data_IF_038719659010
#
_entry.id   IF_038719659010
#
_cell.length_a   1.000
_cell.length_b   1.000
_cell.length_c   1.000
_cell.angle_alpha   90.00
_cell.angle_beta   90.00
_cell.angle_gamma   90.00
#
_symmetry.space_group_name_H-M   'P 1'
#
loop_
_entity.id
_entity.type
_entity.pdbx_description
1 polymer ?
#
# COMPACT_ATOMS: atom_id res chain seq x y z
N UNK A 1 18.85 26.20 43.68
CA UNK A 1 20.26 26.65 44.34
C UNK A 1 21.12 26.88 43.57
N UNK A 2 22.08 27.77 43.84
CA UNK A 2 23.91 27.43 43.48
C UNK A 2 24.77 26.73 44.19
N UNK A 3 25.37 26.31 43.57
CA UNK A 3 26.42 25.33 44.32
C UNK A 3 27.86 25.58 43.59
N UNK A 4 28.50 26.54 43.80
CA UNK A 4 30.23 26.37 43.25
C UNK A 4 31.37 25.71 43.62
N UNK A 5 32.16 25.38 43.54
CA UNK A 5 33.05 24.30 43.29
C UNK A 5 34.71 24.68 43.30
N UNK A 6 35.81 25.14 44.16
CA UNK A 6 36.93 25.58 43.82
C UNK A 6 37.31 25.36 45.34
N UNK A 7 38.82 24.74 45.60
CA UNK A 7 39.85 25.03 44.83
C UNK A 7 40.78 23.47 44.84
N UNK A 8 41.79 23.25 44.61
CA UNK A 8 43.12 23.56 44.41
C UNK A 8 44.43 22.55 43.61
N UNK A 9 44.88 22.80 42.68
CA UNK A 9 46.38 22.90 42.03
C UNK A 9 47.97 22.59 42.39
N UNK A 10 48.15 22.76 41.24
CA UNK A 10 49.76 22.41 41.03
C UNK A 10 50.38 21.03 41.67
N UNK A 11 50.26 20.57 40.47
CA UNK A 11 51.97 19.13 40.71
C UNK A 11 52.52 18.81 39.13
N UNK A 12 53.60 19.49 39.37
CA UNK A 12 53.96 19.74 37.84
C UNK A 12 55.36 18.27 37.82
N UNK A 13 55.47 18.20 36.66
CA UNK A 13 56.44 17.07 36.45
C UNK A 13 57.27 17.13 34.70
N UNK A 14 58.69 17.32 35.08
CA UNK A 14 59.17 18.01 33.87
C UNK A 14 60.27 16.69 33.33
N UNK A 15 59.69 15.72 32.13
CA UNK A 15 60.33 14.76 31.28
C UNK A 15 60.06 15.01 29.99
N UNK A 16 61.05 14.64 29.13
CA UNK A 16 62.42 14.55 29.60
C UNK A 16 62.66 13.32 28.48
N UNK A 17 62.56 13.12 27.01
CA UNK A 17 62.92 12.14 26.58
C UNK A 17 62.38 12.09 25.07
N UNK A 18 63.49 12.15 24.23
CA UNK A 18 63.54 12.05 22.53
C UNK A 18 62.96 11.01 21.99
N UNK A 19 61.85 11.03 21.65
CA UNK A 19 61.37 9.59 20.75
C UNK A 19 61.08 9.60 19.32
N UNK A 20 61.77 9.48 18.85
CA UNK A 20 61.98 9.57 17.30
C UNK A 20 61.11 8.56 16.35
N UNK A 21 60.06 8.26 16.32
CA UNK A 21 59.34 7.42 15.59
C UNK A 21 58.38 7.58 14.65
N UNK A 22 58.41 8.73 14.18
CA UNK A 22 58.02 9.77 13.20
C UNK A 22 57.91 9.38 11.68
N UNK A 23 57.43 8.19 11.68
CA UNK A 23 57.26 7.70 10.04
C UNK A 23 56.54 6.65 9.42
N UNK A 24 56.43 5.74 10.22
CA UNK A 24 55.58 4.49 10.04
C UNK A 24 53.82 4.16 10.47
N UNK A 25 53.69 5.32 10.91
CA UNK A 25 52.36 5.38 11.56
C UNK A 25 51.21 6.11 10.21
N UNK A 26 51.48 7.04 9.31
CA UNK A 26 50.72 7.28 8.69
C UNK A 26 50.61 6.45 7.28
N UNK A 27 50.66 5.17 7.52
CA UNK A 27 50.78 4.13 6.41
C UNK A 27 49.60 3.37 6.75
N UNK A 28 50.19 2.83 8.21
CA UNK A 28 48.53 2.16 8.97
C UNK A 28 47.48 2.65 8.96
N UNK A 29 47.35 4.21 9.22
CA UNK A 29 46.03 4.76 9.24
C UNK A 29 45.54 4.79 8.08
N UNK A 30 46.20 5.07 6.53
CA UNK A 30 45.97 5.05 5.02
C UNK A 30 45.22 3.58 5.27
N UNK A 31 45.81 2.95 5.91
CA UNK A 31 45.16 1.29 5.02
C UNK A 31 43.72 1.51 6.39
N UNK A 32 43.71 1.31 7.08
CA UNK A 32 41.75 1.45 7.86
C UNK A 32 41.09 2.55 7.48
N UNK A 33 41.80 3.80 6.80
CA UNK A 33 40.85 4.53 5.97
C UNK A 33 40.46 3.58 4.78
N UNK A 34 41.54 3.01 4.29
CA UNK A 34 40.89 2.25 3.21
C UNK A 34 40.22 0.98 3.45
N UNK A 35 40.27 0.15 4.51
CA UNK A 35 39.05 -0.62 5.49
C UNK A 35 38.15 0.02 5.06
N UNK A 36 37.75 0.64 6.05
CA UNK A 36 36.77 1.59 6.84
C UNK A 36 35.94 1.80 5.29
N UNK A 37 36.42 2.37 4.83
CA UNK A 37 35.70 2.83 3.33
C UNK A 37 35.36 1.58 2.35
N UNK A 38 36.04 0.74 2.26
CA UNK A 38 35.72 -0.53 1.38
C UNK A 38 34.28 -1.44 2.24
N UNK A 39 34.41 -1.14 3.70
CA UNK A 39 33.52 -1.67 4.29
C UNK A 39 32.32 -1.20 4.08
N UNK A 40 32.33 0.39 4.03
CA UNK A 40 31.17 1.11 3.65
C UNK A 40 30.74 1.52 2.77
N UNK A 41 31.14 1.03 1.20
CA UNK A 41 30.83 0.67 0.07
C UNK A 41 30.01 -0.76 -0.23
N UNK A 42 30.60 -2.08 0.57
CA UNK A 42 29.93 -2.76 0.29
C UNK A 42 28.38 -3.29 1.08
N UNK A 43 28.62 -2.37 2.45
CA UNK A 43 27.17 -2.21 2.83
C UNK A 43 26.36 -1.55 2.19
N UNK A 44 26.59 -0.22 1.91
CA UNK A 44 25.82 0.52 0.94
C UNK A 44 25.56 -0.24 -0.53
N UNK A 45 26.64 -0.90 -0.91
CA UNK A 45 26.24 -2.00 -2.57
C UNK A 45 25.34 -3.25 -1.93
N UNK A 46 24.87 -3.75 -0.59
CA UNK A 46 24.43 -4.71 -0.06
C UNK A 46 23.06 -4.07 -0.13
N UNK A 47 22.68 -3.03 0.35
CA UNK A 47 21.60 -1.91 1.01
C UNK A 47 20.83 -1.48 -0.28
N UNK A 48 21.63 -1.38 -1.31
CA UNK A 48 20.85 -1.17 -2.54
C UNK A 48 20.49 -2.05 -3.16
N UNK A 49 21.13 -3.49 -3.38
CA UNK A 49 20.32 -4.80 -4.27
C UNK A 49 19.27 -5.06 -3.09
N UNK A 50 19.57 -4.93 -1.54
CA UNK A 50 18.40 -5.21 -0.82
C UNK A 50 17.26 -4.28 -1.14
N UNK A 51 17.13 -3.20 -1.00
CA UNK A 51 16.02 -2.20 -2.03
C UNK A 51 15.30 -2.32 -3.51
N UNK A 52 16.78 -3.00 -4.15
CA UNK A 52 16.34 -3.18 -5.35
C UNK A 52 14.86 -4.11 -5.67
N UNK A 53 15.38 -5.40 -4.43
CA UNK A 53 14.86 -6.69 -4.64
C UNK A 53 13.67 -6.18 -3.87
N UNK A 54 13.29 -5.66 -2.93
CA UNK A 54 12.35 -5.15 -2.17
C UNK A 54 11.13 -4.10 -3.25
N UNK A 55 11.75 -3.16 -3.99
CA UNK A 55 11.10 -2.34 -5.21
C UNK A 55 10.29 -3.53 -5.69
N UNK A 56 10.90 -4.40 -6.24
CA UNK A 56 10.87 -5.86 -7.52
C UNK A 56 9.36 -6.26 -6.98
N UNK A 57 9.47 -6.97 -5.45
CA UNK A 57 8.26 -7.33 -4.79
C UNK A 57 7.17 -6.44 -4.96
N UNK A 58 7.28 -5.38 -4.31
CA UNK A 58 6.31 -4.14 -4.65
C UNK A 58 5.66 -4.09 -5.99
N UNK A 59 6.30 -3.82 -6.56
CA UNK A 59 6.02 -3.71 -7.90
C UNK A 59 5.11 -4.92 -8.68
N UNK A 60 5.37 -5.97 -8.33
CA UNK A 60 4.61 -7.46 -8.27
C UNK A 60 3.18 -7.14 -7.68
N UNK A 61 3.43 -7.05 -6.33
CA UNK A 61 2.44 -6.66 -5.42
C UNK A 61 1.26 -5.67 -6.24
N UNK A 62 2.20 -4.64 -6.40
CA UNK A 62 0.90 -3.18 -7.24
C UNK A 62 0.37 -3.96 -8.43
N UNK A 63 0.61 -4.44 -8.84
CA UNK A 63 0.27 -4.88 -10.07
C UNK A 63 -0.82 -6.25 -9.71
N UNK A 64 -0.57 -7.24 -8.76
CA UNK A 64 -1.78 -7.66 -8.56
C UNK A 64 -3.00 -6.65 -8.16
N UNK A 65 -2.89 -5.80 -7.05
CA UNK A 65 -3.93 -4.82 -6.99
C UNK A 65 -4.57 -4.42 -7.64
N UNK A 66 -4.48 -3.94 -8.58
CA UNK A 66 -4.40 -3.14 -10.10
C UNK A 66 -5.19 -4.25 -10.86
N UNK A 67 -5.24 -5.78 -11.07
CA UNK A 67 -5.86 -6.70 -11.29
C UNK A 67 -7.02 -7.19 -10.24
N UNK A 68 -6.48 -7.24 -9.47
CA UNK A 68 -8.11 -7.22 -8.19
C UNK A 68 -8.93 -6.08 -8.64
N UNK A 69 -8.62 -4.65 -7.98
CA UNK A 69 -9.20 -3.72 -8.55
C UNK A 69 -10.19 -3.59 -10.27
N UNK A 70 -9.04 -3.92 -11.39
CA UNK A 70 -9.87 -4.03 -12.43
C UNK A 70 -11.09 -5.21 -12.54
N UNK A 71 -10.77 -6.21 -12.22
CA UNK A 71 -12.48 -7.28 -11.56
C UNK A 71 -13.40 -6.67 -10.91
N UNK A 72 -12.83 -6.13 -9.93
CA UNK A 72 -14.03 -5.22 -9.25
C UNK A 72 -14.88 -3.94 -9.49
N UNK A 73 -13.97 -3.27 -10.34
CA UNK A 73 -14.40 -2.42 -10.65
C UNK A 73 -15.50 -3.02 -12.02
N UNK A 74 -15.31 -3.68 -12.83
CA UNK A 74 -16.16 -4.62 -14.30
C UNK A 74 -17.33 -4.79 -13.23
N UNK A 75 -17.08 -5.85 -12.60
CA UNK A 75 -18.42 -6.75 -11.23
C UNK A 75 -19.33 -5.27 -11.08
N UNK A 76 -18.83 -4.00 -10.56
CA UNK A 76 -19.43 -2.89 -10.03
C UNK A 76 -20.27 -2.03 -11.36
N UNK A 77 -19.70 -2.37 -12.33
CA UNK A 77 -20.81 -1.82 -13.71
C UNK A 77 -22.12 -2.58 -14.21
N UNK A 78 -21.98 -3.50 -13.36
CA UNK A 78 -23.19 -4.44 -13.67
C UNK A 78 -24.28 -4.67 -12.72
N UNK A 79 -23.86 -3.85 -11.40
CA UNK A 79 -24.51 -3.44 -10.71
C UNK A 79 -25.65 -2.14 -10.73
N UNK A 80 -25.42 -1.00 -12.06
CA UNK A 80 -26.44 -0.01 -12.36
C UNK A 80 -27.57 -1.30 -13.42
N UNK A 81 -27.27 -2.26 -14.40
CA UNK A 81 -28.09 -3.08 -14.65
C UNK A 81 -29.00 -3.68 -13.54
N UNK A 82 -28.55 -4.31 -12.16
CA UNK A 82 -29.01 -4.66 -11.45
C UNK A 82 -30.33 -4.25 -10.49
N UNK A 83 -29.27 -2.73 -10.49
CA UNK A 83 -30.33 -1.92 -9.84
C UNK A 83 -31.83 -1.20 -10.84
N UNK A 84 -31.49 -1.05 -11.91
CA UNK A 84 -32.54 -1.01 -12.74
C UNK A 84 -33.56 -1.47 -13.13
N UNK A 85 -33.20 -2.71 -13.34
CA UNK A 85 -34.02 -3.93 -13.18
C UNK A 85 -34.46 -4.25 -11.76
N UNK A 86 -34.22 -4.24 -10.51
CA UNK A 86 -34.76 -3.75 -9.14
C UNK A 86 -36.14 -2.67 -9.43
N UNK A 87 -35.91 -1.68 -9.50
CA UNK A 87 -36.86 -0.38 -9.85
C UNK A 87 -37.63 -0.94 -11.18
N UNK A 88 -37.41 -1.58 -11.84
CA UNK A 88 -38.55 -2.05 -12.92
C UNK A 88 -39.58 -3.10 -12.32
N UNK A 89 -38.71 -4.24 -11.42
CA UNK A 89 -39.95 -5.39 -10.96
C UNK A 89 -40.39 -4.40 -9.32
N UNK A 90 -39.88 -3.88 -8.95
CA UNK A 90 -40.87 -3.29 -7.56
C UNK A 90 -41.79 -1.97 -8.65
N UNK A 91 -41.24 -1.55 -9.39
CA UNK A 91 -42.76 -1.02 -10.23
C UNK A 91 -43.56 -1.81 -11.29
N UNK A 92 -43.61 -2.93 -11.56
CA UNK A 92 -44.08 -4.09 -11.51
C UNK A 92 -44.83 -4.48 -10.82
N UNK A 93 -44.15 -5.02 -9.77
CA UNK A 93 -45.25 -5.17 -8.27
C UNK A 93 -46.13 -4.37 -8.28
N UNK A 94 -45.64 -3.22 -7.86
CA UNK A 94 -46.58 -2.54 -7.32
C UNK A 94 -47.74 -2.06 -8.45
N UNK A 95 -47.64 -2.10 -9.54
CA UNK A 95 -48.55 -1.95 -10.52
C UNK A 95 -49.58 -3.79 -10.49
N UNK A 96 -49.21 -4.62 -10.14
CA UNK A 96 -50.13 -5.98 -9.74
C UNK A 96 -50.95 -5.62 -8.52
N UNK A 97 -50.45 -5.24 -7.53
CA UNK A 97 -50.63 -5.04 -6.42
C UNK A 97 -51.57 -4.25 -5.85
N UNK A 98 -51.64 -3.05 -6.70
CA UNK A 98 -53.10 -2.26 -6.92
C UNK A 98 -54.00 -3.47 -7.88
N UNK A 99 -53.92 -3.54 -9.23
CA UNK A 99 -54.61 -4.29 -9.71
C UNK A 99 -55.49 -5.36 -9.26
N UNK A 100 -54.96 -6.25 -8.66
CA UNK A 100 -55.33 -7.06 -7.63
C UNK A 100 -56.29 -6.47 -6.32
N UNK A 101 -56.32 -5.03 -5.88
CA UNK A 101 -56.77 -4.29 -5.22
C UNK A 101 -58.14 -3.75 -5.63
N UNK A 102 -57.82 -3.12 -6.87
CA UNK A 102 -58.62 -1.95 -7.78
C UNK A 102 -59.73 -3.54 -8.19
N UNK A 103 -59.46 -4.27 -8.98
CA UNK A 103 -60.42 -5.54 -9.27
C UNK A 103 -60.35 -6.72 -8.22
N UNK A 104 -60.72 -6.53 -7.29
CA UNK A 104 -61.23 -7.31 -6.07
C UNK A 104 -62.49 -8.30 -6.60
N UNK A 105 -63.06 -8.10 -7.53
CA UNK A 105 -64.09 -8.49 -7.95
C UNK A 105 -64.04 -9.12 -9.32
N UNK A 106 -62.88 -9.19 -9.51
CA UNK A 106 -62.44 -9.80 -11.26
C UNK A 106 -62.73 -11.55 -10.85
N UNK A 107 -62.78 -12.26 -12.21
CA UNK A 107 -62.35 -13.06 -12.49
C UNK A 107 -61.94 -14.38 -11.43
N UNK A 108 -62.32 -15.44 -10.75
CA UNK A 108 -60.98 -16.31 -9.84
C UNK A 108 -59.66 -16.67 -10.87
N UNK A 109 -60.18 -16.75 -11.94
CA UNK A 109 -59.03 -17.49 -12.76
C UNK A 109 -57.78 -16.30 -13.08
N UNK A 110 -58.31 -14.86 -13.21
CA UNK A 110 -57.51 -13.41 -13.44
C UNK A 110 -56.81 -13.08 -12.01
N UNK A 111 -57.35 -13.47 -11.11
CA UNK A 111 -57.15 -13.59 -10.22
C UNK A 111 -55.97 -14.26 -9.46
N UNK A 112 -56.06 -15.78 -9.48
CA UNK A 112 -55.02 -16.16 -9.65
C UNK A 112 -53.29 -15.98 -10.46
N UNK A 113 -54.10 -16.33 -11.77
CA UNK A 113 -52.65 -15.82 -12.17
C UNK A 113 -52.29 -13.96 -11.92
N UNK A 114 -52.79 -12.86 -11.71
CA UNK A 114 -52.05 -12.21 -10.89
C UNK A 114 -51.58 -12.51 -9.44
N UNK A 115 -52.01 -13.29 -8.67
CA UNK A 115 -51.49 -13.82 -7.57
C UNK A 115 -50.02 -14.64 -7.59
N UNK A 116 -49.94 -15.55 -8.93
CA UNK A 116 -48.97 -15.99 -9.29
C UNK A 116 -47.93 -15.07 -10.08
N UNK A 117 -48.01 -14.16 -10.67
CA UNK A 117 -46.90 -13.37 -11.20
C UNK A 117 -46.68 -12.38 -10.14
N UNK A 118 -47.49 -11.84 -9.11
CA UNK A 118 -46.80 -11.39 -7.59
C UNK A 118 -45.78 -12.03 -7.00
N UNK A 119 -46.02 -13.07 -6.91
CA UNK A 119 -45.15 -14.68 -6.60
C UNK A 119 -43.61 -14.24 -7.51
N UNK A 120 -43.93 -14.85 -8.36
CA UNK A 120 -42.67 -14.34 -9.33
C UNK A 120 -41.77 -13.25 -9.28
N UNK A 121 -42.74 -12.50 -9.10
CA UNK A 121 -41.76 -11.05 -8.83
C UNK A 121 -41.16 -10.50 -8.12
N UNK A 122 -41.60 -11.32 -6.31
CA UNK A 122 -41.01 -10.99 -5.11
C UNK A 122 -40.01 -12.00 -4.74
N UNK A 123 -39.96 -13.11 -5.67
CA UNK A 123 -38.57 -14.11 -5.65
C UNK A 123 -37.74 -13.43 -6.29
N UNK A 124 -38.02 -12.86 -8.18
CA UNK A 124 -37.22 -12.19 -8.38
C UNK A 124 -36.46 -11.12 -7.97
N UNK A 125 -37.36 -10.28 -7.26
CA UNK A 125 -36.84 -8.89 -6.05
C UNK A 125 -35.85 -9.61 -5.33
N UNK A 126 -36.50 -10.93 -4.46
CA UNK A 126 -35.27 -11.43 -3.49
C UNK A 126 -33.96 -11.82 -4.16
N UNK A 127 -33.72 -12.06 -5.68
CA UNK A 127 -32.70 -12.37 -6.15
C UNK A 127 -31.81 -11.16 -6.33
N UNK A 128 -32.39 -10.16 -7.07
CA UNK A 128 -31.77 -8.93 -7.42
C UNK A 128 -31.68 -8.45 -6.02
N UNK A 129 -31.98 -8.28 -5.06
CA UNK A 129 -31.29 -7.91 -3.34
C UNK A 129 -30.75 -8.53 -2.83
N UNK A 130 -30.32 -9.88 -3.39
CA UNK A 130 -29.30 -10.87 -2.73
C UNK A 130 -27.99 -10.39 -3.81
N UNK A 131 -28.41 -9.41 -5.38
CA UNK A 131 -27.37 -9.53 -5.64
C UNK A 131 -26.89 -8.00 -5.42
N UNK A 132 -27.53 -7.29 -4.75
CA UNK A 132 -27.24 -5.90 -4.94
C UNK A 132 -26.13 -5.98 -3.58
N UNK A 133 -26.70 -6.63 -2.38
CA UNK A 133 -25.72 -7.00 -0.94
C UNK A 133 -24.61 -7.53 -1.80
N UNK A 134 -23.88 -8.41 -2.57
CA UNK A 134 -23.18 -8.79 -2.80
C UNK A 134 -22.20 -7.50 -3.53
N UNK A 135 -22.71 -6.53 -4.46
CA UNK A 135 -21.93 -5.55 -4.86
C UNK A 135 -21.87 -4.44 -3.97
N UNK A 136 -22.38 -4.35 -2.85
CA UNK A 136 -22.00 -3.31 -1.79
C UNK A 136 -20.80 -3.89 -0.88
N UNK A 137 -20.22 -5.34 -0.71
CA UNK A 137 -19.51 -5.70 -0.24
C UNK A 137 -18.11 -5.33 -1.48
N UNK A 138 -18.38 -5.44 -2.64
CA UNK A 138 -17.28 -5.61 -3.47
C UNK A 138 -17.06 -3.87 -3.69
N UNK A 139 -17.83 -2.92 -3.06
CA UNK A 139 -17.48 -1.53 -3.11
C UNK A 139 -16.69 -0.87 -1.80
N UNK A 140 -16.66 -1.74 -0.78
CA UNK A 140 -15.91 -2.11 0.93
C UNK A 140 -14.66 -2.53 -0.08
N UNK A 141 -14.23 -3.19 -0.69
CA UNK A 141 -13.21 -4.11 -0.93
C UNK A 141 -12.36 -3.42 -2.14
N UNK A 142 -13.20 -2.52 -3.02
CA UNK A 142 -12.58 -1.46 -4.09
C UNK A 142 -11.57 -0.39 -3.34
N UNK A 143 -12.34 0.18 -1.89
CA UNK A 143 -11.59 0.96 -1.26
C UNK A 143 -10.89 0.80 -0.46
N UNK A 144 -10.64 -0.61 0.08
CA UNK A 144 -9.47 -1.23 0.41
C UNK A 144 -8.18 -1.47 -0.38
N UNK A 145 -8.71 -1.65 -1.44
CA UNK A 145 -7.32 -1.99 -2.52
C UNK A 145 -6.88 -0.69 -2.57
N UNK A 146 -7.61 0.45 -2.97
CA UNK A 146 -7.43 1.86 -3.01
C UNK A 146 -6.81 2.33 -2.30
N UNK A 147 -6.81 2.03 -1.04
CA UNK A 147 -6.04 2.52 0.20
C UNK A 147 -4.63 1.71 0.14
N UNK A 148 -4.85 -0.08 -0.11
CA UNK A 148 -3.44 -0.47 -0.25
C UNK A 148 -2.90 -0.34 -0.96
N UNK A 149 -3.17 0.59 -2.95
CA UNK A 149 -2.48 0.95 -3.73
C UNK A 149 -1.81 2.30 -3.50
N UNK A 150 -2.12 3.46 -2.56
CA UNK A 150 -1.46 4.28 -1.91
C UNK A 150 -0.62 3.83 -1.53
N UNK A 151 -0.07 2.73 -0.15
CA UNK A 151 0.68 2.76 0.41
C UNK A 151 1.79 1.96 -0.04
N UNK A 152 1.09 0.99 -0.99
CA UNK A 152 1.98 0.50 -1.95
C UNK A 152 3.15 1.62 -3.01
N UNK A 153 2.29 2.97 -2.76
CA UNK A 153 2.82 4.05 -4.04
C UNK A 153 4.22 4.80 -3.29
N UNK A 154 3.90 4.96 -1.77
CA UNK A 154 4.56 5.44 -0.56
C UNK A 154 5.91 4.69 -0.28
N UNK A 155 5.43 3.31 -0.32
CA UNK A 155 6.66 2.48 0.40
C UNK A 155 7.61 2.33 -1.25
N UNK A 156 6.96 2.16 -2.08
CA UNK A 156 7.63 3.05 -3.52
C UNK A 156 8.85 3.29 -3.48
N UNK A 157 7.94 4.48 -3.48
CA UNK A 157 9.29 6.40 -3.94
C UNK A 157 10.05 6.35 -2.52
N UNK A 158 9.63 6.22 -1.12
CA UNK A 158 10.54 5.85 -0.23
C UNK A 158 11.93 4.98 -0.58
N UNK A 159 11.67 3.52 -1.24
CA UNK A 159 12.58 3.07 -1.91
C UNK A 159 13.49 3.54 -3.03
N UNK A 160 12.79 4.20 -3.80
CA UNK A 160 13.16 5.21 -5.08
C UNK A 160 13.84 6.26 -4.52
N UNK A 161 14.04 6.64 -3.74
CA UNK A 161 14.89 8.16 -2.85
C UNK A 161 15.43 7.24 -1.94
N UNK A 162 15.64 6.05 -1.25
CA UNK A 162 17.08 5.31 -0.74
C UNK A 162 18.28 4.55 -2.06
N UNK A 163 17.24 4.21 -2.92
CA UNK A 163 18.21 3.77 -3.90
C UNK A 163 19.02 4.59 -4.67
N UNK A 164 18.49 5.99 -5.07
CA UNK A 164 18.99 7.15 -5.44
C UNK A 164 20.13 7.48 -4.78
N UNK A 165 19.70 7.66 -3.66
CA UNK A 165 20.80 7.71 -2.42
C UNK A 165 21.86 6.96 -2.53
N UNK A 166 21.80 5.52 -2.27
CA UNK A 166 22.67 4.18 -2.51
C UNK A 166 23.59 4.75 -4.04
N UNK A 167 22.80 4.66 -4.59
CA UNK A 167 23.96 4.67 -6.12
C UNK A 167 24.73 6.49 -6.45
N UNK A 168 24.35 7.62 -5.57
CA UNK A 168 25.23 8.78 -5.23
C UNK A 168 25.95 8.40 -4.81
N UNK A 169 25.82 7.78 -3.49
CA UNK A 169 27.30 7.33 -2.57
C UNK A 169 28.04 6.36 -2.99
N UNK A 170 27.60 5.64 -4.02
CA UNK A 170 28.78 4.39 -4.36
C UNK A 170 29.21 5.05 -5.72
N UNK A 171 28.92 5.99 -6.78
CA UNK A 171 29.32 6.81 -7.51
C UNK A 171 30.67 7.70 -7.15
N UNK A 172 30.03 8.61 -6.10
CA UNK A 172 31.05 9.14 -5.58
C UNK A 172 32.21 8.28 -4.93
N UNK A 173 31.97 7.18 -4.48
CA UNK A 173 33.12 6.48 -3.69
C UNK A 173 33.94 6.10 -5.03
N UNK A 174 33.45 5.58 -6.06
CA UNK A 174 33.99 5.05 -7.40
C UNK A 174 34.64 6.11 -8.21
N UNK A 175 34.49 7.17 -8.26
CA UNK A 175 35.06 8.57 -8.82
C UNK A 175 36.20 8.81 -7.83
N UNK A 176 36.09 8.27 -6.60
CA UNK A 176 37.56 8.79 -5.85
C UNK A 176 38.59 7.96 -5.75
N UNK A 177 38.65 7.06 -6.83
CA UNK A 177 39.79 6.55 -6.76
C UNK A 177 41.28 6.64 -6.80
N UNK A 178 42.20 5.84 -6.47
CA UNK A 178 43.55 7.05 -6.05
C UNK A 178 44.14 6.91 -7.48
N UNK A 179 44.69 8.19 -8.32
CA UNK A 179 45.71 8.01 -9.17
C UNK A 179 46.73 8.29 -8.55
#
# INVERSE_FOLDING_TARGET
GASEGVVHDRGGSLGGGGGASSSSSSKWGRLEQQLDEHIRILEASQGLEEDLRKQDALLRKREQYLTYRRKISKDLSEHHEVKERLTQAEGELARVERDLSENAFAEPEARVRAEQRKLALKEELGELQRAMQKKNEGMSILHDIDERLEGLQDELDFRDARIKKAQQNVGEASASGPG
#
